data_IF_847459825184
#
_entry.id   IF_847459825184
#
_cell.length_a   1.000
_cell.length_b   1.000
_cell.length_c   1.000
_cell.angle_alpha   90.00
_cell.angle_beta   90.00
_cell.angle_gamma   90.00
#
_symmetry.space_group_name_H-M   'P 1'
#
loop_
_entity.id
_entity.type
_entity.pdbx_description
1 polymer ?
#
# COMPACT_ATOMS: atom_id res chain seq x y z
N UNK A 1 45.41 42.10 49.03
CA UNK A 1 45.75 40.82 48.31
C UNK A 1 44.58 39.88 47.86
N UNK A 2 44.33 40.26 46.41
CA UNK A 2 43.53 38.69 45.95
C UNK A 2 42.75 38.17 47.35
N UNK A 3 41.39 38.95 46.73
CA UNK A 3 40.33 37.30 47.17
C UNK A 3 40.04 36.14 45.70
N UNK A 4 39.80 35.10 45.88
CA UNK A 4 39.47 34.15 44.77
C UNK A 4 38.20 33.43 45.42
N UNK A 5 37.12 33.86 44.55
CA UNK A 5 36.02 33.21 44.88
C UNK A 5 35.89 32.11 43.51
N UNK A 6 36.12 30.71 43.54
CA UNK A 6 35.83 29.73 42.67
C UNK A 6 34.56 29.40 42.02
N UNK A 7 34.37 30.06 40.80
CA UNK A 7 33.17 30.34 40.16
C UNK A 7 33.12 28.60 40.04
N UNK A 8 32.32 27.94 40.01
CA UNK A 8 31.64 26.26 39.62
C UNK A 8 30.87 26.81 38.65
N UNK A 9 31.49 26.24 37.89
CA UNK A 9 30.85 26.28 36.11
C UNK A 9 30.21 25.07 35.89
N UNK A 10 28.98 25.26 35.92
CA UNK A 10 27.48 24.72 35.54
C UNK A 10 27.33 24.37 34.11
N UNK A 11 28.07 22.95 34.02
CA UNK A 11 27.59 22.76 32.27
C UNK A 11 26.42 22.44 32.40
N UNK A 12 25.28 22.95 31.92
CA UNK A 12 24.09 23.01 31.18
C UNK A 12 23.81 21.79 30.00
N UNK A 13 23.52 20.40 30.86
CA UNK A 13 23.45 19.38 30.08
C UNK A 13 22.01 19.70 29.29
N UNK A 14 22.19 20.30 28.25
CA UNK A 14 21.19 20.20 27.08
C UNK A 14 20.45 18.64 26.31
N UNK A 15 19.51 18.26 26.84
CA UNK A 15 19.04 16.71 27.03
C UNK A 15 17.96 17.68 25.32
N UNK A 16 18.61 17.20 24.23
CA UNK A 16 17.42 17.36 22.99
C UNK A 16 16.95 16.05 22.74
N UNK A 17 15.75 16.08 23.28
CA UNK A 17 14.52 15.02 23.03
C UNK A 17 14.26 15.43 21.32
N UNK A 18 14.49 13.93 21.06
CA UNK A 18 14.06 13.66 19.51
C UNK A 18 12.86 12.91 19.64
N UNK A 19 11.57 14.17 19.14
CA UNK A 19 10.76 13.41 18.92
C UNK A 19 9.96 12.57 17.66
N UNK A 20 9.83 11.57 17.69
CA UNK A 20 9.41 11.20 16.34
C UNK A 20 7.89 11.09 16.04
N UNK A 21 7.70 11.84 14.89
CA UNK A 21 6.73 11.73 14.26
C UNK A 21 5.55 10.61 13.91
N UNK A 22 5.43 9.83 14.98
CA UNK A 22 4.52 8.73 14.28
C UNK A 22 3.84 9.27 13.81
N UNK A 23 3.31 8.69 12.80
CA UNK A 23 2.69 8.45 11.37
C UNK A 23 1.21 7.79 12.16
N UNK A 24 -0.09 9.06 12.34
CA UNK A 24 -1.45 7.99 12.95
C UNK A 24 -2.14 7.51 12.02
N UNK A 25 -2.11 5.81 12.45
CA UNK A 25 -2.99 5.23 11.52
C UNK A 25 -4.20 5.64 11.81
N UNK A 26 -4.80 4.99 9.89
CA UNK A 26 -6.53 5.29 9.96
C UNK A 26 -6.92 4.01 8.88
N UNK A 27 -8.12 4.27 8.90
CA UNK A 27 -8.77 3.02 8.18
C UNK A 27 -8.89 3.22 6.70
N UNK A 28 -7.85 2.34 5.83
CA UNK A 28 -8.00 1.86 4.70
C UNK A 28 -8.57 0.73 3.98
N UNK A 29 -10.01 0.93 3.25
CA UNK A 29 -10.60 0.03 2.63
C UNK A 29 -10.82 0.02 1.62
N UNK A 30 -10.45 -1.26 0.60
CA UNK A 30 -10.51 -1.82 -0.05
C UNK A 30 -11.52 -2.24 -1.07
N UNK A 31 -12.31 -1.73 -1.49
CA UNK A 31 -13.39 -2.29 -2.06
C UNK A 31 -13.63 -3.24 -3.66
N UNK A 32 -13.59 -4.01 -3.96
CA UNK A 32 -13.25 -5.03 -5.07
C UNK A 32 -14.63 -4.85 -5.91
N UNK A 33 -14.34 -4.94 -7.00
CA UNK A 33 -15.31 -5.21 -8.05
C UNK A 33 -15.24 -5.62 -9.09
N UNK A 34 -16.06 -6.41 -10.30
CA UNK A 34 -15.86 -7.21 -10.95
C UNK A 34 -15.40 -8.67 -10.84
N UNK A 35 -15.97 -9.22 -10.03
CA UNK A 35 -15.78 -10.72 -9.44
C UNK A 35 -16.89 -11.52 -10.46
N UNK A 36 -16.29 -12.11 -10.86
CA UNK A 36 -17.84 -12.87 -11.91
C UNK A 36 -17.98 -14.57 -11.46
N UNK A 37 -17.41 -14.90 -10.87
CA UNK A 37 -17.26 -16.33 -10.45
C UNK A 37 -16.80 -16.25 -8.84
N UNK A 38 -17.53 -16.83 -8.00
CA UNK A 38 -17.44 -17.24 -6.83
C UNK A 38 -16.40 -18.47 -6.50
N UNK A 39 -15.28 -18.00 -6.95
CA UNK A 39 -14.22 -19.02 -7.20
C UNK A 39 -12.75 -18.61 -6.92
N UNK A 40 -11.80 -19.20 -6.41
CA UNK A 40 -10.32 -18.58 -5.83
C UNK A 40 -10.08 -17.65 -5.22
N UNK A 41 -8.99 -17.02 -5.38
CA UNK A 41 -8.61 -15.97 -4.23
C UNK A 41 -8.60 -14.73 -4.73
N UNK A 42 -8.61 -13.26 -4.07
CA UNK A 42 -8.41 -11.89 -4.83
C UNK A 42 -7.05 -12.01 -3.97
N UNK A 43 -6.07 -11.43 -5.02
CA UNK A 43 -4.77 -11.13 -4.20
C UNK A 43 -4.65 -9.71 -4.52
N UNK A 44 -4.35 -8.58 -3.48
CA UNK A 44 -4.19 -7.11 -3.19
C UNK A 44 -2.95 -6.92 -2.86
N UNK A 45 -1.90 -6.23 -3.30
CA UNK A 45 -0.82 -5.53 -3.43
C UNK A 45 -1.01 -4.60 -2.74
N UNK A 46 -0.57 -3.84 -1.67
CA UNK A 46 -0.41 -2.15 -1.66
C UNK A 46 0.94 -2.24 -1.34
N UNK A 47 1.21 -1.42 -2.01
CA UNK A 47 2.79 -0.57 -2.42
C UNK A 47 3.21 0.82 -1.40
N UNK A 48 3.56 1.00 -0.59
CA UNK A 48 4.30 2.18 -0.45
C UNK A 48 5.59 3.03 -0.93
N UNK A 49 6.53 2.71 -1.47
CA UNK A 49 7.91 3.03 -2.60
C UNK A 49 7.46 2.63 -4.22
N UNK A 50 7.01 4.23 -4.72
CA UNK A 50 7.87 4.07 -6.03
C UNK A 50 8.36 3.25 -6.55
N UNK A 51 9.98 2.54 -6.13
CA UNK A 51 10.71 2.29 -6.67
C UNK A 51 10.41 0.47 -6.69
N UNK A 52 9.62 0.28 -6.08
CA UNK A 52 9.29 -1.08 -5.64
C UNK A 52 7.74 -1.83 -6.28
N UNK A 53 7.20 -1.05 -7.05
CA UNK A 53 5.97 -1.13 -7.80
C UNK A 53 5.81 -1.93 -8.09
N UNK A 54 4.76 -2.94 -8.16
CA UNK A 54 4.63 -4.23 -8.98
C UNK A 54 6.05 -5.23 -8.89
N UNK A 55 6.50 -5.17 -7.64
CA UNK A 55 7.80 -6.23 -7.33
C UNK A 55 7.06 -6.90 -6.27
N UNK A 56 6.94 -8.56 -6.43
CA UNK A 56 6.29 -8.45 -4.92
C UNK A 56 7.54 -8.82 -3.45
N UNK A 57 8.89 -8.60 -3.78
CA UNK A 57 9.44 -8.47 -3.00
C UNK A 57 9.21 -7.01 -1.97
N UNK A 58 8.81 -5.83 -2.28
CA UNK A 58 8.65 -4.54 -2.31
C UNK A 58 7.43 -4.24 -2.01
N UNK A 59 6.11 -5.29 -2.12
CA UNK A 59 4.97 -5.33 -1.32
C UNK A 59 4.95 -4.72 0.17
N UNK A 60 4.25 -3.56 0.49
CA UNK A 60 3.63 -3.52 1.90
C UNK A 60 3.07 -3.89 2.91
N UNK A 61 2.04 -4.67 2.01
CA UNK A 61 0.72 -5.36 2.98
C UNK A 61 0.80 -6.18 1.86
N UNK A 62 0.39 -7.15 1.60
CA UNK A 62 -0.05 -8.38 0.87
C UNK A 62 -1.66 -8.85 2.06
N UNK A 63 -2.39 -8.62 0.71
CA UNK A 63 -3.67 -9.53 1.75
C UNK A 63 -4.34 -10.37 0.78
N UNK A 64 -4.93 -11.72 1.29
CA UNK A 64 -5.65 -12.85 0.63
C UNK A 64 -6.73 -13.28 0.91
N UNK A 65 -7.79 -13.04 -0.28
CA UNK A 65 -9.11 -13.17 -0.04
C UNK A 65 -9.92 -14.33 -0.57
N UNK A 66 -10.51 -15.31 -0.14
CA UNK A 66 -11.36 -16.25 -1.02
C UNK A 66 -13.00 -15.00 -1.46
N UNK A 67 -12.49 -15.56 -2.86
CA UNK A 67 -13.97 -14.85 -3.62
C UNK A 67 -15.12 -15.72 -3.57
N UNK A 68 -15.61 -15.25 -2.39
CA UNK A 68 -16.91 -16.26 -2.48
C UNK A 68 -18.48 -15.36 -3.35
N UNK A 69 -18.12 -14.02 -3.33
CA UNK A 69 -19.37 -12.82 -3.67
C UNK A 69 -18.64 -11.72 -5.01
N UNK A 70 -19.70 -11.30 -5.62
CA UNK A 70 -19.01 -11.09 -6.65
C UNK A 70 -18.51 -8.93 -6.20
N UNK A 71 -18.46 -8.81 -4.97
CA UNK A 71 -17.86 -7.97 -4.31
C UNK A 71 -17.43 -8.30 -3.34
N UNK A 72 -16.02 -7.71 -2.90
CA UNK A 72 -15.24 -7.89 -1.67
C UNK A 72 -14.77 -6.75 -1.40
N UNK A 73 -15.16 -6.23 0.22
CA UNK A 73 -14.43 -5.08 1.32
C UNK A 73 -13.51 -5.80 2.03
N UNK A 74 -12.20 -5.10 1.59
CA UNK A 74 -11.23 -5.53 2.86
C UNK A 74 -10.47 -3.91 4.01
N UNK A 75 -10.91 -3.64 5.04
CA UNK A 75 -9.92 -2.84 5.65
C UNK A 75 -8.64 -3.26 6.55
N UNK A 76 -8.01 -2.14 6.11
CA UNK A 76 -6.59 -2.15 7.06
C UNK A 76 -6.50 -1.22 7.91
N UNK A 77 -5.41 -1.29 8.80
CA UNK A 77 -4.90 -0.07 9.45
C UNK A 77 -3.65 0.41 8.64
N UNK A 78 -3.36 1.50 8.09
CA UNK A 78 -2.37 2.04 7.53
C UNK A 78 -1.82 3.63 7.68
N UNK A 79 -0.45 3.76 8.47
CA UNK A 79 -0.24 5.06 8.96
C UNK A 79 -0.09 6.28 7.32
N UNK A 80 -0.87 7.26 7.64
CA UNK A 80 -1.33 8.66 7.12
C UNK A 80 0.14 8.34 5.73
N UNK A 81 -0.40 8.19 4.55
CA UNK A 81 0.80 8.38 3.44
C UNK A 81 0.27 8.16 1.83
N UNK A 82 1.24 8.06 1.14
CA UNK A 82 0.83 7.44 0.09
C UNK A 82 1.04 6.16 -0.71
N UNK A 83 -0.10 5.55 -1.07
CA UNK A 83 0.18 3.88 -1.37
C UNK A 83 -0.69 3.86 -2.94
N UNK A 84 -0.21 2.72 -3.68
CA UNK A 84 -0.76 2.32 -4.65
C UNK A 84 -1.05 0.74 -4.21
N UNK A 85 -2.65 0.80 -4.89
CA UNK A 85 -2.87 -0.54 -4.83
C UNK A 85 -2.76 -1.33 -6.26
N UNK A 86 -2.06 -2.86 -6.37
CA UNK A 86 -2.36 -3.80 -7.20
C UNK A 86 -3.29 -5.02 -6.82
N UNK A 87 -4.45 -5.45 -7.72
CA UNK A 87 -4.74 -6.67 -7.42
C UNK A 87 -4.88 -7.71 -8.79
N UNK A 88 -5.25 -8.99 -8.31
CA UNK A 88 -5.71 -9.59 -9.35
C UNK A 88 -6.42 -10.70 -8.94
N UNK A 89 -7.58 -11.65 -9.66
CA UNK A 89 -8.05 -12.69 -9.35
C UNK A 89 -7.27 -13.98 -9.80
N UNK A 90 -6.75 -14.23 -8.89
CA UNK A 90 -6.32 -16.10 -8.79
C UNK A 90 -7.40 -17.14 -9.24
N UNK A 91 -7.97 -17.43 -9.51
CA UNK A 91 -8.94 -18.27 -10.39
C UNK A 91 -8.52 -19.82 -10.10
N UNK A 92 -7.32 -20.31 -10.43
CA UNK A 92 -6.73 -21.57 -10.35
C UNK A 92 -6.20 -21.68 -8.63
N UNK A 93 -5.84 -20.57 -7.98
CA UNK A 93 -4.74 -20.69 -6.53
C UNK A 93 -3.80 -20.88 -6.82
N UNK A 94 -3.11 -20.50 -7.53
CA UNK A 94 -1.21 -20.98 -7.39
C UNK A 94 -0.77 -20.01 -6.50
N UNK A 95 -1.15 -18.69 -6.48
CA UNK A 95 -0.65 -17.59 -5.82
C UNK A 95 0.32 -16.81 -6.82
N UNK A 96 0.43 -16.51 -8.06
CA UNK A 96 0.87 -16.01 -8.66
C UNK A 96 0.03 -15.40 -9.65
N UNK A 97 0.59 -14.10 -10.61
CA UNK A 97 -0.14 -13.71 -11.28
C UNK A 97 0.17 -14.17 -12.64
N UNK A 98 -0.43 -14.97 -13.15
CA UNK A 98 -0.25 -15.93 -14.62
C UNK A 98 -0.35 -14.50 -15.82
N UNK A 99 0.58 -14.47 -16.61
CA UNK A 99 0.68 -14.00 -17.49
C UNK A 99 1.28 -14.67 -18.73
N UNK A 100 0.44 -14.08 -20.18
CA UNK A 100 0.92 -14.34 -21.44
C UNK A 100 2.40 -14.43 -21.77
N UNK A 101 2.57 -14.45 -22.63
CA UNK A 101 4.07 -14.47 -23.77
C UNK A 101 4.67 -13.33 -23.64
N UNK A 102 3.40 -11.91 -23.82
CA UNK A 102 3.98 -10.35 -23.76
C UNK A 102 4.02 -9.95 -22.49
N UNK A 103 3.88 -10.32 -21.27
CA UNK A 103 4.06 -10.34 -20.02
C UNK A 103 2.59 -9.65 -19.19
N UNK A 104 1.35 -9.79 -20.31
CA UNK A 104 -0.08 -9.34 -19.86
C UNK A 104 -1.01 -10.14 -19.17
N UNK A 105 -1.32 -10.05 -18.12
CA UNK A 105 -1.78 -10.69 -16.65
C UNK A 105 -3.27 -11.39 -17.90
N UNK A 106 -2.95 -13.16 -17.38
CA UNK A 106 -4.10 -13.57 -18.11
C UNK A 106 -5.27 -13.85 -17.44
N UNK A 107 -5.34 -13.61 -16.20
CA UNK A 107 -6.33 -13.45 -15.38
C UNK A 107 -7.17 -12.05 -14.98
N UNK A 108 -8.07 -11.77 -14.35
CA UNK A 108 -8.69 -10.07 -13.88
C UNK A 108 -7.59 -9.70 -13.32
N UNK A 109 -7.35 -8.45 -13.13
CA UNK A 109 -6.34 -7.24 -12.85
C UNK A 109 -6.80 -6.16 -12.09
N UNK A 110 -6.42 -5.22 -12.03
CA UNK A 110 -6.88 -3.98 -10.98
C UNK A 110 -5.84 -3.08 -10.37
N UNK A 111 -5.82 -2.15 -10.39
CA UNK A 111 -5.16 -0.53 -10.05
C UNK A 111 -5.76 0.28 -9.21
N UNK A 112 -5.19 0.92 -8.41
CA UNK A 112 -5.62 2.10 -8.15
C UNK A 112 -6.23 3.59 -8.55
N UNK A 113 -6.55 4.06 -8.40
CA UNK A 113 -6.81 5.18 -9.74
C UNK A 113 -8.21 4.58 -10.63
N UNK A 114 -8.31 3.06 -10.67
CA UNK A 114 -8.77 2.53 -12.00
C UNK A 114 -7.93 2.89 -12.92
N UNK A 115 -6.62 2.78 -13.04
CA UNK A 115 -5.93 2.88 -13.98
C UNK A 115 -6.59 1.44 -15.63
N UNK A 116 -6.47 1.99 -16.30
CA UNK A 116 -6.59 0.82 -17.44
C UNK A 116 -5.41 1.53 -18.50
N UNK A 117 -4.09 0.35 -18.47
CA UNK A 117 -3.33 0.37 -19.08
C UNK A 117 -3.38 -0.50 -20.41
N UNK A 118 -2.79 0.57 -21.30
CA UNK A 118 -2.87 0.09 -23.08
C UNK A 118 -1.57 -0.84 -23.50
N UNK A 119 -0.67 -0.42 -22.98
CA UNK A 119 0.65 -0.91 -23.84
C UNK A 119 1.08 -1.47 -22.63
N UNK A 120 1.37 -0.60 -21.76
CA UNK A 120 2.71 -1.25 -20.68
C UNK A 120 2.10 -1.08 -19.41
N UNK A 121 2.42 -2.21 -17.90
CA UNK A 121 1.96 -2.06 -16.46
C UNK A 121 1.98 -0.26 -16.35
N UNK A 122 1.21 0.19 -15.41
CA UNK A 122 1.06 1.79 -14.60
C UNK A 122 2.10 2.06 -14.05
N UNK A 123 2.23 3.10 -13.93
CA UNK A 123 3.23 3.91 -12.93
C UNK A 123 2.99 4.14 -12.22
N UNK A 124 3.67 4.08 -10.82
CA UNK A 124 3.14 3.87 -9.09
C UNK A 124 2.60 5.70 -9.46
N UNK A 125 2.99 6.98 -9.99
CA UNK A 125 2.63 8.30 -10.08
C UNK A 125 1.22 7.94 -10.40
N UNK A 126 0.83 7.08 -11.59
CA UNK A 126 -0.28 6.87 -12.24
C UNK A 126 -1.64 6.46 -11.41
N UNK A 127 -1.08 5.65 -10.07
CA UNK A 127 -2.27 4.50 -9.34
C UNK A 127 -1.85 5.46 -7.82
N UNK A 128 -1.04 5.96 -7.24
CA UNK A 128 -0.74 6.45 -6.16
C UNK A 128 -2.05 7.13 -5.39
N UNK A 129 -2.31 6.81 -4.42
CA UNK A 129 -3.74 7.63 -3.63
C UNK A 129 -2.90 8.05 -2.23
N UNK A 130 -3.06 9.89 -2.09
CA UNK A 130 -3.04 9.95 -0.30
C UNK A 130 -4.31 9.37 0.66
N UNK A 131 -3.53 9.08 1.29
CA UNK A 131 -4.59 8.90 2.61
C UNK A 131 -4.37 9.26 3.79
N UNK A 132 -5.02 10.23 4.07
CA UNK A 132 -5.22 11.57 5.09
C UNK A 132 -5.99 10.97 6.36
N UNK A 133 -6.74 10.00 6.42
CA UNK A 133 -8.09 9.97 7.06
C UNK A 133 -8.55 8.77 6.85
N UNK A 134 -9.76 7.85 7.56
CA UNK A 134 -10.02 7.34 6.88
C UNK A 134 -10.82 7.11 5.43
N UNK A 135 -10.18 6.11 4.19
CA UNK A 135 -10.46 6.11 3.44
C UNK A 135 -11.22 5.20 2.96
N UNK A 136 -12.08 5.05 2.03
CA UNK A 136 -12.66 3.66 0.92
C UNK A 136 -12.45 4.26 -0.51
N UNK A 137 -11.64 2.99 -1.07
CA UNK A 137 -11.64 3.50 -2.55
C UNK A 137 -12.59 1.57 -3.22
N UNK A 138 -13.02 1.91 -4.66
CA UNK A 138 -12.99 1.27 -5.47
C UNK A 138 -12.07 0.97 -6.45
N UNK A 139 -11.97 -0.44 -6.57
CA UNK A 139 -11.28 -1.06 -7.92
C UNK A 139 -11.74 -1.84 -8.50
N UNK A 140 -12.23 -1.50 -9.88
CA UNK A 140 -12.90 -2.25 -10.47
C UNK A 140 -11.94 -3.43 -11.29
N UNK A 141 -12.24 -4.55 -11.34
CA UNK A 141 -11.41 -6.05 -12.00
C UNK A 141 -11.29 -5.62 -13.55
N UNK A 142 -10.34 -5.55 -14.59
CA UNK A 142 -10.26 -5.46 -15.51
C UNK A 142 -10.21 -6.18 -15.97
N UNK A 143 -11.35 -6.75 -16.87
CA UNK A 143 -11.15 -7.78 -17.77
C UNK A 143 -12.96 -8.46 -18.43
#
# INVERSE_FOLDING_TARGET
MKKWTKRIGGIGLLLILKTTLVAQNVNFTIRVTGLQQPSGKLQIAVYNDKNGFLTPERVYKNIVLDVNKSILKHTIEIPKGNYAVALYHDNNSNGICDKNLFGIPVERYGFSNNIRPILSAPSFQSTVIEVKKDLEIEIALLK
#
